data_IF_603204747042
#
_entry.id   IF_603204747042
#
_cell.length_a   1.000
_cell.length_b   1.000
_cell.length_c   1.000
_cell.angle_alpha   90.00
_cell.angle_beta   90.00
_cell.angle_gamma   90.00
#
_symmetry.space_group_name_H-M   'P 1'
#
loop_
_entity.id
_entity.type
_entity.pdbx_description
1 polymer ?
#
# COMPACT_ATOMS: atom_id res chain seq x y z
N UNK A 1 -30.54 64.08 -85.92
CA UNK A 1 -29.06 64.67 -84.94
C UNK A 1 -28.07 63.57 -85.96
N UNK A 2 -27.50 64.22 -86.41
CA UNK A 2 -26.50 63.93 -87.41
C UNK A 2 -25.15 63.36 -86.69
N UNK A 3 -24.23 62.80 -87.85
CA UNK A 3 -22.80 62.53 -86.98
C UNK A 3 -21.91 62.48 -85.95
N UNK A 4 -22.09 63.61 -85.26
CA UNK A 4 -21.81 63.26 -84.02
C UNK A 4 -22.49 62.54 -83.01
N UNK A 5 -23.97 62.66 -83.02
CA UNK A 5 -24.75 61.95 -82.18
C UNK A 5 -24.21 60.52 -82.05
N UNK A 6 -23.47 59.92 -82.56
CA UNK A 6 -23.66 58.59 -82.97
C UNK A 6 -22.35 57.93 -81.93
N UNK A 7 -20.91 59.03 -81.98
CA UNK A 7 -20.39 58.89 -80.94
C UNK A 7 -20.84 58.90 -79.42
N UNK A 8 -21.36 60.02 -79.59
CA UNK A 8 -21.97 59.79 -77.63
C UNK A 8 -22.78 58.88 -77.75
N UNK A 9 -23.57 58.29 -78.40
CA UNK A 9 -24.68 57.18 -78.43
C UNK A 9 -23.81 55.96 -78.02
N UNK A 10 -22.55 55.35 -78.38
CA UNK A 10 -21.39 54.39 -77.98
C UNK A 10 -21.24 54.59 -77.01
N UNK A 11 -20.22 56.06 -76.65
CA UNK A 11 -20.06 56.13 -75.11
C UNK A 11 -20.91 55.92 -74.46
N UNK A 12 -22.33 56.29 -74.40
CA UNK A 12 -23.17 56.14 -73.20
C UNK A 12 -23.64 54.37 -73.45
N UNK A 13 -23.55 53.75 -74.26
CA UNK A 13 -23.62 52.41 -74.34
C UNK A 13 -22.56 51.52 -73.27
N UNK A 14 -21.76 52.40 -73.81
CA UNK A 14 -20.35 51.82 -72.79
C UNK A 14 -20.23 52.04 -71.55
N UNK A 15 -20.53 53.46 -71.16
CA UNK A 15 -20.50 53.60 -69.57
C UNK A 15 -21.75 52.86 -69.19
N UNK A 16 -23.08 52.54 -69.74
CA UNK A 16 -24.09 51.72 -69.35
C UNK A 16 -23.36 50.03 -69.24
N UNK A 17 -23.17 49.50 -70.15
CA UNK A 17 -22.29 48.09 -70.09
C UNK A 17 -21.02 48.47 -68.46
N UNK A 18 -20.46 48.98 -68.92
CA UNK A 18 -19.59 49.20 -67.52
C UNK A 18 -20.23 49.17 -66.14
N UNK A 19 -21.29 50.45 -66.42
CA UNK A 19 -21.74 50.51 -64.78
C UNK A 19 -22.57 49.05 -64.66
N UNK A 20 -23.63 48.02 -65.56
CA UNK A 20 -23.82 46.93 -65.46
C UNK A 20 -22.81 45.57 -64.76
N UNK A 21 -21.39 45.94 -65.50
CA UNK A 21 -20.38 44.62 -65.15
C UNK A 21 -19.72 45.25 -63.47
N UNK A 22 -20.21 46.49 -63.53
CA UNK A 22 -19.81 47.01 -62.19
C UNK A 22 -20.81 46.56 -61.07
N UNK A 23 -21.86 46.99 -61.57
CA UNK A 23 -23.35 45.93 -60.71
C UNK A 23 -23.12 44.70 -60.18
N UNK A 24 -22.76 44.06 -61.02
CA UNK A 24 -22.51 42.28 -61.34
C UNK A 24 -21.65 41.92 -60.11
N UNK A 25 -20.14 42.96 -60.57
CA UNK A 25 -19.12 42.51 -59.88
C UNK A 25 -19.38 42.79 -58.35
N UNK A 26 -19.97 44.24 -58.11
CA UNK A 26 -20.46 44.13 -56.37
C UNK A 26 -21.03 43.85 -55.57
N UNK A 27 -22.48 43.04 -56.81
CA UNK A 27 -22.94 41.69 -55.84
C UNK A 27 -22.27 40.60 -55.71
N UNK A 28 -21.48 40.00 -56.90
CA UNK A 28 -20.15 38.98 -56.64
C UNK A 28 -19.88 39.34 -55.26
N UNK A 29 -19.15 40.48 -55.02
CA UNK A 29 -18.29 40.81 -53.67
C UNK A 29 -19.41 41.10 -52.36
N UNK A 30 -20.38 41.26 -52.42
CA UNK A 30 -21.31 41.23 -51.18
C UNK A 30 -21.48 39.70 -50.85
N UNK A 31 -22.21 38.59 -51.84
CA UNK A 31 -22.32 37.15 -51.96
C UNK A 31 -21.13 36.84 -51.21
N UNK A 32 -19.58 36.63 -51.70
CA UNK A 32 -18.79 36.50 -51.01
C UNK A 32 -17.88 36.96 -49.21
N UNK A 33 -18.61 38.44 -49.21
CA UNK A 33 -18.90 39.06 -48.05
C UNK A 33 -19.49 38.42 -46.76
N UNK A 34 -20.85 38.03 -47.24
CA UNK A 34 -21.70 37.33 -46.39
C UNK A 34 -21.41 35.83 -46.03
N UNK A 35 -20.94 35.18 -47.38
CA UNK A 35 -20.01 33.48 -47.33
C UNK A 35 -18.88 33.82 -45.99
N UNK A 36 -17.96 34.75 -46.09
CA UNK A 36 -16.97 35.13 -45.28
C UNK A 36 -17.29 34.81 -43.46
N UNK A 37 -18.48 36.22 -43.88
CA UNK A 37 -18.81 36.62 -42.23
C UNK A 37 -19.47 34.96 -41.75
N UNK A 38 -20.78 34.55 -42.81
CA UNK A 38 -21.26 33.27 -41.81
C UNK A 38 -19.91 32.47 -41.47
N UNK A 39 -18.89 31.89 -42.57
CA UNK A 39 -17.85 31.26 -41.82
C UNK A 39 -16.94 31.46 -40.58
N UNK A 40 -17.10 33.14 -40.64
CA UNK A 40 -16.37 33.48 -39.21
C UNK A 40 -17.23 33.18 -38.18
N UNK A 41 -18.73 32.80 -38.10
CA UNK A 41 -19.32 32.93 -37.00
C UNK A 41 -19.34 31.58 -36.43
N UNK A 42 -19.46 30.60 -37.53
CA UNK A 42 -18.93 28.98 -37.27
C UNK A 42 -17.67 29.06 -36.50
N UNK A 43 -16.13 29.44 -37.35
CA UNK A 43 -15.11 29.39 -36.90
C UNK A 43 -15.31 29.73 -35.15
N UNK A 44 -15.81 30.92 -35.28
CA UNK A 44 -16.33 31.39 -33.67
C UNK A 44 -16.72 30.18 -32.61
N UNK A 45 -18.16 30.01 -33.22
CA UNK A 45 -18.74 28.67 -32.36
C UNK A 45 -17.54 27.53 -32.00
N UNK A 46 -17.27 27.04 -32.76
CA UNK A 46 -16.12 26.11 -32.70
C UNK A 46 -15.02 26.09 -31.69
N UNK A 47 -14.73 27.72 -31.91
CA UNK A 47 -13.69 27.88 -30.84
C UNK A 47 -14.20 28.37 -29.70
N UNK A 48 -15.42 28.55 -29.25
CA UNK A 48 -16.27 28.15 -27.84
C UNK A 48 -16.45 26.83 -27.70
N UNK A 49 -16.13 26.16 -28.47
CA UNK A 49 -16.47 24.68 -28.48
C UNK A 49 -15.54 23.87 -27.80
N UNK A 50 -13.91 24.27 -28.68
CA UNK A 50 -13.10 24.04 -28.34
C UNK A 50 -12.18 23.91 -26.84
N UNK A 51 -12.85 25.53 -26.27
CA UNK A 51 -12.48 25.88 -25.37
C UNK A 51 -13.16 25.21 -23.85
N UNK A 52 -14.29 24.78 -23.99
CA UNK A 52 -14.71 23.86 -23.47
C UNK A 52 -14.68 22.85 -23.42
N UNK A 53 -14.24 22.21 -24.21
CA UNK A 53 -13.56 21.27 -24.03
C UNK A 53 -11.97 20.88 -23.49
N UNK A 54 -11.02 21.79 -23.75
CA UNK A 54 -9.68 22.14 -22.81
C UNK A 54 -10.46 22.25 -21.45
N UNK A 55 -11.09 22.93 -20.88
CA UNK A 55 -11.21 23.57 -20.01
C UNK A 55 -12.11 22.17 -18.88
N UNK A 56 -12.94 21.21 -19.79
CA UNK A 56 -13.07 19.68 -19.25
C UNK A 56 -12.24 19.09 -18.88
N UNK A 57 -11.20 18.75 -19.90
CA UNK A 57 -9.65 18.17 -20.17
C UNK A 57 -8.69 18.61 -19.30
N UNK A 58 -8.73 19.80 -18.49
CA UNK A 58 -7.98 20.29 -17.17
C UNK A 58 -8.55 19.99 -15.80
N UNK A 59 -9.96 20.29 -15.36
CA UNK A 59 -10.80 19.87 -14.77
C UNK A 59 -10.60 18.07 -14.64
N UNK A 60 -10.44 16.95 -15.54
CA UNK A 60 -10.24 15.43 -15.18
C UNK A 60 -8.91 15.20 -15.06
N UNK A 61 -7.98 16.26 -15.65
CA UNK A 61 -6.63 15.91 -15.50
C UNK A 61 -6.38 16.41 -13.80
N UNK A 62 -7.10 17.29 -13.08
CA UNK A 62 -7.34 17.85 -11.67
C UNK A 62 -7.22 16.17 -10.97
N UNK A 63 -8.24 15.54 -11.29
CA UNK A 63 -9.30 14.80 -10.91
C UNK A 63 -8.38 13.67 -10.61
N UNK A 64 -7.52 13.30 -12.35
CA UNK A 64 -6.38 11.98 -12.13
C UNK A 64 -5.38 11.97 -11.45
N UNK A 65 -4.97 13.41 -11.21
CA UNK A 65 -3.96 13.73 -10.63
C UNK A 65 -4.09 13.21 -8.59
N UNK A 66 -5.19 13.59 -8.30
CA UNK A 66 -6.00 13.57 -6.90
C UNK A 66 -5.97 11.98 -6.71
N UNK A 67 -6.75 11.23 -7.74
CA UNK A 67 -6.69 9.91 -7.95
C UNK A 67 -5.19 9.19 -7.57
N UNK A 68 -4.32 9.33 -8.48
CA UNK A 68 -2.87 9.20 -8.14
C UNK A 68 -1.97 9.05 -7.21
N UNK A 69 -1.99 9.94 -6.66
CA UNK A 69 -1.72 10.94 -5.67
C UNK A 69 -2.66 10.10 -4.40
N UNK A 70 -3.76 9.69 -4.06
CA UNK A 70 -4.70 8.78 -3.24
C UNK A 70 -4.02 7.13 -3.61
N UNK A 71 -3.35 6.57 -4.56
CA UNK A 71 -3.33 5.61 -4.98
C UNK A 71 -2.14 5.08 -4.38
N UNK A 72 -1.16 6.13 -4.96
CA UNK A 72 0.66 6.08 -4.15
C UNK A 72 0.23 6.19 -2.51
N UNK A 73 -0.52 6.90 -1.98
CA UNK A 73 -0.83 6.71 -0.59
C UNK A 73 -1.09 5.38 0.21
N UNK A 74 -1.82 4.95 -0.54
CA UNK A 74 -2.65 3.47 -0.40
C UNK A 74 -1.77 2.49 -0.65
N UNK A 75 -0.92 2.57 -1.66
CA UNK A 75 -0.08 1.38 -1.82
C UNK A 75 1.14 0.93 -1.06
N UNK A 76 2.06 3.07 -0.58
CA UNK A 76 2.44 2.55 0.27
C UNK A 76 2.17 2.27 1.82
N UNK A 77 1.15 2.46 2.00
CA UNK A 77 0.37 2.08 3.23
C UNK A 77 -0.20 0.36 3.28
N UNK A 78 -0.02 -0.16 2.19
CA UNK A 78 -0.22 -1.54 2.09
C UNK A 78 1.24 -2.45 2.14
N UNK A 79 2.53 -2.38 1.95
CA UNK A 79 3.38 -2.38 2.26
C UNK A 79 3.65 -3.01 4.16
N UNK A 80 3.37 -1.76 4.47
CA UNK A 80 3.33 -1.59 6.00
C UNK A 80 2.44 -2.59 6.82
N UNK A 81 1.22 -2.71 6.28
CA UNK A 81 0.37 -3.65 6.87
C UNK A 81 0.67 -5.23 6.49
N UNK A 82 1.09 -5.24 5.23
CA UNK A 82 1.76 -6.96 4.73
C UNK A 82 2.65 -7.00 5.63
N UNK A 83 4.10 -5.98 6.21
CA UNK A 83 4.77 -6.43 7.29
C UNK A 83 4.48 -6.95 8.32
N UNK A 84 3.30 -5.48 8.63
CA UNK A 84 2.65 -5.91 10.17
C UNK A 84 1.62 -7.42 10.57
N UNK A 85 0.98 -7.67 9.33
CA UNK A 85 0.46 -8.97 9.27
C UNK A 85 1.96 -10.00 9.19
N UNK A 86 2.79 -10.10 8.66
CA UNK A 86 3.86 -10.88 8.56
C UNK A 86 4.13 -11.10 10.19
N UNK A 87 4.44 -10.38 10.64
CA UNK A 87 4.97 -10.24 12.51
C UNK A 87 4.25 -10.92 13.06
N UNK A 88 2.78 -10.46 12.97
CA UNK A 88 1.69 -10.94 14.02
C UNK A 88 2.19 -12.53 13.14
N UNK A 89 1.69 -13.27 12.35
CA UNK A 89 1.89 -14.28 11.74
C UNK A 89 2.77 -15.81 12.39
N UNK A 90 4.32 -14.83 12.46
CA UNK A 90 5.22 -15.19 13.15
C UNK A 90 5.21 -15.38 14.73
N UNK A 91 4.70 -14.30 15.38
CA UNK A 91 4.40 -14.39 17.34
C UNK A 91 3.50 -15.49 17.24
N UNK A 92 2.05 -15.52 16.57
CA UNK A 92 1.03 -16.56 17.11
C UNK A 92 1.51 -17.56 16.61
N UNK A 93 3.04 -18.40 15.30
CA UNK A 93 3.86 -19.16 15.37
C UNK A 93 4.17 -19.91 16.44
N UNK A 94 5.16 -19.23 16.33
CA UNK A 94 5.73 -19.63 18.09
C UNK A 94 5.02 -19.89 19.37
N UNK A 95 3.93 -18.75 19.48
CA UNK A 95 3.04 -19.38 20.86
C UNK A 95 2.14 -20.61 20.75
N UNK A 96 1.82 -20.95 19.19
CA UNK A 96 1.59 -22.18 19.01
C UNK A 96 2.37 -23.84 18.64
N UNK A 97 3.70 -23.08 18.65
CA UNK A 97 5.23 -24.14 18.86
C UNK A 97 5.07 -24.53 20.36
N UNK A 98 5.07 -23.24 21.24
CA UNK A 98 4.92 -24.23 22.51
C UNK A 98 3.96 -24.40 23.47
N UNK A 99 2.82 -24.29 23.18
CA UNK A 99 1.43 -24.52 23.17
C UNK A 99 1.59 -26.33 23.05
N UNK A 100 2.11 -26.53 21.79
CA UNK A 100 2.08 -28.02 20.80
C UNK A 100 3.27 -28.81 22.24
N UNK A 101 4.59 -27.63 22.08
CA UNK A 101 5.86 -28.80 22.85
C UNK A 101 5.30 -29.16 24.50
N UNK A 102 4.50 -28.37 24.95
CA UNK A 102 3.86 -28.59 26.60
C UNK A 102 3.05 -29.38 26.70
N UNK A 103 2.03 -29.40 25.44
CA UNK A 103 1.16 -30.67 25.72
C UNK A 103 1.79 -31.97 24.93
N UNK A 104 2.66 -32.15 24.36
CA UNK A 104 3.48 -33.10 24.27
C UNK A 104 4.34 -33.99 25.18
N UNK A 105 4.60 -32.81 25.76
CA UNK A 105 5.52 -32.98 27.26
C UNK A 105 4.41 -33.62 28.20
N UNK A 106 3.19 -33.23 28.14
CA UNK A 106 1.92 -33.67 29.43
C UNK A 106 1.87 -35.35 29.12
N UNK A 107 1.68 -34.98 27.73
CA UNK A 107 0.74 -36.24 27.22
C UNK A 107 2.42 -37.81 27.46
N UNK A 108 3.79 -37.22 27.36
CA UNK A 108 4.72 -38.06 27.66
C UNK A 108 4.42 -38.70 29.78
N UNK A 109 4.76 -37.26 30.32
CA UNK A 109 4.38 -37.43 31.64
C UNK A 109 3.13 -38.30 32.30
N UNK A 110 1.87 -37.97 31.75
CA UNK A 110 1.06 -38.74 32.06
C UNK A 110 0.73 -40.34 31.39
N UNK A 111 1.52 -40.68 30.65
CA UNK A 111 1.12 -41.98 30.05
C UNK A 111 0.78 -41.62 28.73
N UNK A 112 0.23 -40.62 28.00
CA UNK A 112 -0.40 -40.87 26.83
C UNK A 112 0.21 -41.00 25.60
N UNK A 113 0.11 -40.85 24.31
CA UNK A 113 0.29 -41.03 23.21
C UNK A 113 1.47 -39.74 22.88
N UNK A 114 2.41 -39.71 22.64
CA UNK A 114 3.37 -38.12 22.57
C UNK A 114 4.08 -38.28 21.80
N UNK A 115 4.20 -37.37 21.10
CA UNK A 115 5.69 -36.94 19.79
C UNK A 115 6.43 -35.97 21.03
N UNK A 116 6.52 -36.21 21.85
CA UNK A 116 7.58 -35.23 22.53
C UNK A 116 9.26 -35.42 22.16
N UNK A 117 9.95 -34.32 21.92
CA UNK A 117 11.07 -34.29 21.24
C UNK A 117 12.15 -33.29 22.16
N UNK A 118 12.68 -33.28 23.23
CA UNK A 118 13.51 -32.48 23.31
C UNK A 118 14.16 -32.09 22.50
N UNK A 119 14.37 -30.36 23.20
CA UNK A 119 14.82 -29.63 22.21
C UNK A 119 15.57 -28.62 22.82
N UNK A 120 16.44 -27.82 22.78
CA UNK A 120 17.04 -27.15 23.42
C UNK A 120 16.42 -25.41 22.85
N UNK A 121 16.67 -24.39 23.69
CA UNK A 121 15.44 -23.51 23.50
C UNK A 121 16.48 -22.40 22.28
N UNK A 122 17.69 -22.25 21.96
CA UNK A 122 18.25 -22.00 20.96
C UNK A 122 17.90 -22.87 19.18
N UNK A 123 18.03 -23.85 19.61
CA UNK A 123 17.56 -24.99 18.48
C UNK A 123 15.69 -25.40 18.01
N UNK A 124 15.41 -24.73 18.80
CA UNK A 124 13.56 -24.75 18.54
C UNK A 124 13.11 -23.50 17.50
N UNK A 125 12.30 -23.40 16.58
CA UNK A 125 11.80 -21.83 15.87
C UNK A 125 12.43 -20.44 15.82
N UNK A 126 11.72 -20.65 17.40
CA UNK A 126 11.62 -19.55 18.28
C UNK A 126 13.32 -19.06 18.18
N UNK A 127 13.96 -20.04 18.99
CA UNK A 127 15.01 -19.68 19.16
C UNK A 127 16.07 -19.41 17.53
N UNK A 128 16.01 -20.00 16.63
CA UNK A 128 16.27 -19.63 15.65
C UNK A 128 15.93 -18.47 15.03
N UNK A 129 14.93 -18.00 14.64
CA UNK A 129 14.34 -16.95 15.04
C UNK A 129 14.92 -15.83 15.84
N UNK A 130 15.47 -16.02 16.84
CA UNK A 130 15.62 -15.07 18.02
C UNK A 130 17.44 -14.94 17.93
N UNK A 131 18.24 -16.10 17.82
CA UNK A 131 19.51 -15.64 17.59
C UNK A 131 19.87 -15.29 15.91
N UNK A 132 19.39 -15.69 15.14
CA UNK A 132 19.88 -15.08 13.62
C UNK A 132 19.31 -15.28 12.97
N UNK A 133 18.03 -15.39 13.09
CA UNK A 133 16.81 -15.34 11.81
C UNK A 133 16.34 -13.57 11.97
N UNK A 134 15.40 -13.21 10.95
CA UNK A 134 14.58 -12.01 11.27
C UNK A 134 14.58 -11.21 12.46
N UNK A 135 13.99 -12.12 13.71
CA UNK A 135 13.89 -11.74 14.81
C UNK A 135 15.05 -10.67 14.91
N UNK A 136 16.28 -11.02 14.84
CA UNK A 136 17.57 -10.40 15.75
C UNK A 136 17.89 -9.26 14.35
N UNK A 137 17.05 -9.22 13.37
CA UNK A 137 17.70 -8.59 12.19
C UNK A 137 16.62 -7.23 12.65
N UNK A 138 15.25 -7.51 12.88
CA UNK A 138 14.19 -6.80 12.57
C UNK A 138 13.61 -6.31 14.34
N UNK A 139 13.63 -7.14 14.85
CA UNK A 139 13.16 -6.82 16.44
C UNK A 139 14.24 -6.73 17.75
N UNK A 140 15.48 -7.11 17.10
CA UNK A 140 16.50 -6.53 18.46
C UNK A 140 16.84 -5.38 18.91
N UNK A 141 16.41 -4.27 18.34
CA UNK A 141 15.69 -2.92 18.59
C UNK A 141 14.77 -2.94 19.78
N UNK A 142 14.33 -3.25 19.85
CA UNK A 142 12.93 -3.28 20.90
C UNK A 142 13.17 -3.87 22.26
N UNK A 143 12.92 -2.85 23.27
CA UNK A 143 13.61 -3.74 24.60
C UNK A 143 13.15 -4.80 25.14
N UNK A 144 11.56 -4.60 24.48
CA UNK A 144 11.07 -6.31 25.00
C UNK A 144 11.64 -7.60 24.65
N UNK A 145 12.44 -7.67 23.42
CA UNK A 145 13.13 -8.23 23.01
C UNK A 145 14.37 -9.36 23.66
N UNK A 146 15.19 -8.28 24.46
CA UNK A 146 16.26 -9.17 25.10
C UNK A 146 15.97 -9.83 26.40
N UNK A 147 14.42 -9.61 26.63
CA UNK A 147 13.90 -10.48 28.37
C UNK A 147 13.12 -11.66 28.00
N UNK A 148 12.92 -11.81 26.84
CA UNK A 148 12.54 -13.06 26.39
C UNK A 148 13.00 -14.35 26.83
N UNK A 149 14.29 -13.61 26.64
CA UNK A 149 15.31 -14.71 26.41
C UNK A 149 15.20 -16.22 27.78
N UNK A 150 15.36 -15.66 28.97
CA UNK A 150 15.18 -16.21 29.97
C UNK A 150 14.07 -16.66 30.19
N UNK A 151 12.89 -16.52 29.86
CA UNK A 151 11.68 -17.64 29.44
C UNK A 151 11.55 -18.56 28.75
N UNK A 152 12.13 -18.34 27.81
CA UNK A 152 12.35 -19.23 26.43
C UNK A 152 12.89 -19.87 27.03
N UNK A 153 14.69 -19.75 27.25
CA UNK A 153 15.45 -20.65 28.22
C UNK A 153 14.99 -21.57 29.25
N UNK A 154 14.07 -21.44 30.25
CA UNK A 154 13.06 -21.79 31.43
C UNK A 154 12.46 -22.53 31.05
N UNK A 155 11.45 -22.46 29.70
CA UNK A 155 10.56 -23.17 29.15
C UNK A 155 11.08 -24.73 28.74
N UNK A 156 12.38 -24.26 27.78
CA UNK A 156 12.65 -25.45 27.68
C UNK A 156 13.63 -26.28 28.71
N UNK A 157 14.70 -25.99 29.42
CA UNK A 157 15.06 -26.40 30.40
C UNK A 157 14.28 -27.06 31.46
N UNK A 158 13.33 -26.47 31.78
CA UNK A 158 12.86 -27.30 33.25
C UNK A 158 11.49 -28.23 32.07
N UNK A 159 11.42 -28.09 31.36
CA UNK A 159 10.46 -29.50 30.16
C UNK A 159 11.42 -30.73 29.97
N UNK A 160 12.75 -30.04 29.41
CA UNK A 160 13.33 -31.18 29.32
C UNK A 160 14.21 -32.02 30.07
N UNK A 161 14.34 -31.20 31.43
CA UNK A 161 14.43 -32.05 32.70
C UNK A 161 13.49 -32.94 33.70
N UNK A 162 12.07 -32.25 33.16
CA UNK A 162 10.84 -32.93 33.55
C UNK A 162 10.99 -34.33 32.76
N UNK A 163 11.08 -33.79 31.47
CA UNK A 163 11.34 -35.14 30.16
C UNK A 163 12.17 -36.13 30.85
N UNK A 164 13.28 -36.02 31.31
CA UNK A 164 14.26 -36.78 31.75
C UNK A 164 14.28 -37.81 32.68
N UNK A 165 14.03 -36.77 33.32
CA UNK A 165 13.80 -37.49 34.91
C UNK A 165 12.42 -38.58 35.46
N UNK A 166 11.47 -38.02 34.24
CA UNK A 166 10.26 -38.97 34.56
C UNK A 166 9.40 -39.61 33.31
N UNK A 167 10.43 -39.70 32.38
CA UNK A 167 10.26 -40.95 31.15
C UNK A 167 11.37 -42.11 31.52
N UNK A 168 10.48 -42.89 31.65
CA UNK A 168 10.83 -44.66 31.36
C UNK A 168 10.52 -45.60 32.32
N UNK A 169 10.67 -46.72 32.17
CA UNK A 169 9.85 -47.62 32.42
C UNK A 169 9.98 -47.97 34.03
N UNK A 170 11.10 -47.39 34.77
CA UNK A 170 11.60 -47.69 35.91
C UNK A 170 11.74 -45.92 37.18
N UNK A 171 11.12 -45.25 37.19
CA UNK A 171 11.57 -44.21 37.45
C UNK A 171 9.76 -44.11 37.93
N UNK A 172 9.80 -43.42 39.68
CA UNK A 172 8.56 -43.24 40.32
C UNK A 172 9.07 -41.77 40.47
N UNK A 173 8.90 -40.86 39.31
CA UNK A 173 8.56 -39.29 39.60
C UNK A 173 7.75 -38.86 40.87
N UNK A 174 8.39 -38.37 41.79
CA UNK A 174 7.50 -37.54 42.40
C UNK A 174 6.24 -36.75 42.19
N UNK A 175 4.97 -37.12 42.85
CA UNK A 175 4.24 -35.96 42.34
C UNK A 175 4.29 -34.65 42.56
N UNK A 176 5.14 -34.38 43.96
CA UNK A 176 5.69 -33.10 44.05
C UNK A 176 6.55 -32.36 43.03
N UNK A 177 7.27 -32.84 42.48
CA UNK A 177 8.56 -32.80 41.61
C UNK A 177 7.45 -32.79 40.16
N UNK A 178 6.50 -33.59 39.81
CA UNK A 178 5.80 -33.16 38.57
C UNK A 178 5.18 -31.60 38.90
N UNK A 179 4.47 -31.77 39.39
CA UNK A 179 3.49 -30.45 40.08
C UNK A 179 4.74 -29.04 39.82
N UNK A 180 5.94 -29.22 41.03
CA UNK A 180 6.83 -27.86 40.44
C UNK A 180 7.31 -27.55 39.38
N UNK A 181 7.62 -28.30 38.79
CA UNK A 181 8.07 -28.64 37.46
C UNK A 181 7.12 -27.90 36.22
N UNK A 182 5.90 -28.85 36.39
CA UNK A 182 4.96 -27.86 35.69
C UNK A 182 4.46 -26.56 36.03
N UNK A 183 4.39 -26.28 36.67
CA UNK A 183 4.24 -24.58 37.33
C UNK A 183 4.98 -23.84 36.48
N UNK A 184 6.61 -24.01 36.84
CA UNK A 184 7.28 -23.63 36.26
C UNK A 184 7.54 -23.78 34.63
N UNK A 185 7.22 -24.23 33.98
CA UNK A 185 6.87 -24.55 32.82
C UNK A 185 6.32 -23.54 32.40
N UNK A 186 4.94 -23.27 32.43
CA UNK A 186 3.10 -22.61 32.84
C UNK A 186 3.36 -21.30 32.86
N UNK A 187 4.47 -21.12 34.03
CA UNK A 187 4.68 -19.72 34.51
C UNK A 187 5.90 -18.77 33.29
N UNK A 188 6.58 -20.07 33.06
CA UNK A 188 7.32 -19.52 32.14
C UNK A 188 7.02 -18.91 30.49
N UNK A 189 6.43 -19.97 30.70
CA UNK A 189 5.60 -19.84 29.05
C UNK A 189 5.11 -18.77 28.93
N UNK A 190 3.97 -18.67 29.91
CA UNK A 190 2.79 -17.10 29.78
C UNK A 190 3.59 -16.04 29.66
N UNK A 191 4.73 -15.75 30.29
CA UNK A 191 5.83 -15.13 30.04
C UNK A 191 6.48 -14.99 28.39
N UNK A 192 6.80 -16.10 28.18
CA UNK A 192 6.90 -15.68 26.78
C UNK A 192 5.84 -15.08 26.10
N UNK A 193 4.53 -15.54 26.15
CA UNK A 193 3.35 -15.40 25.51
C UNK A 193 3.43 -13.60 25.51
N UNK A 194 3.67 -13.08 26.61
CA UNK A 194 3.42 -11.66 27.24
C UNK A 194 4.73 -10.59 26.70
N UNK A 195 5.87 -11.31 26.43
CA UNK A 195 7.11 -10.75 25.82
C UNK A 195 6.53 -10.82 24.13
N UNK A 196 6.23 -11.70 23.96
CA UNK A 196 6.10 -11.73 22.67
C UNK A 196 4.88 -11.13 21.84
N UNK A 197 3.63 -10.50 22.73
CA UNK A 197 3.20 -9.56 22.19
C UNK A 197 3.73 -8.42 22.31
N UNK A 198 4.35 -7.90 23.40
CA UNK A 198 5.05 -6.53 23.62
C UNK A 198 5.99 -6.48 22.57
N UNK A 199 6.54 -7.56 22.33
CA UNK A 199 7.83 -7.30 20.92
C UNK A 199 7.04 -6.80 19.72
N UNK A 200 5.91 -7.73 19.47
CA UNK A 200 5.15 -7.25 18.68
C UNK A 200 4.21 -5.91 18.46
N UNK A 201 3.82 -5.31 19.78
CA UNK A 201 3.07 -4.16 19.86
C UNK A 201 4.36 -2.96 19.46
N UNK A 202 5.68 -3.16 19.92
CA UNK A 202 6.45 -2.33 20.59
C UNK A 202 7.50 -1.72 18.73
N UNK A 203 7.36 -2.95 18.04
CA UNK A 203 7.61 -3.04 16.28
C UNK A 203 6.31 -2.43 15.76
N UNK A 204 5.42 -2.86 16.18
CA UNK A 204 4.39 -2.14 15.03
C UNK A 204 4.32 -0.20 15.35
N UNK A 205 4.61 0.05 16.75
CA UNK A 205 4.51 1.45 16.82
C UNK A 205 5.72 2.05 16.08
N UNK A 206 6.57 1.13 16.12
CA UNK A 206 7.86 2.00 14.83
C UNK A 206 7.48 1.76 13.60
N UNK A 207 6.90 0.83 13.37
CA UNK A 207 6.26 0.65 12.03
C UNK A 207 5.21 1.72 11.46
N UNK A 208 4.76 2.08 12.29
CA UNK A 208 3.32 3.08 11.92
C UNK A 208 4.10 4.92 12.18
N UNK A 209 5.24 4.78 12.99
CA UNK A 209 5.76 6.16 12.97
C UNK A 209 6.76 6.43 11.62
N UNK A 210 7.31 5.00 11.25
CA UNK A 210 7.87 5.37 9.94
C UNK A 210 7.10 5.50 8.66
N UNK A 211 6.15 4.87 8.48
CA UNK A 211 4.47 4.91 7.91
C UNK A 211 4.03 6.43 7.31
N UNK A 212 3.82 7.09 9.12
CA UNK A 212 3.38 8.04 9.19
C UNK A 212 4.35 9.32 8.32
N UNK A 213 5.89 9.42 8.81
CA UNK A 213 6.70 9.79 8.69
C UNK A 213 6.82 10.43 6.61
N UNK A 214 7.05 9.04 6.12
CA UNK A 214 7.25 8.99 4.59
C UNK A 214 5.69 8.84 4.02
N UNK A 215 4.48 8.90 4.35
CA UNK A 215 3.06 9.15 4.01
C UNK A 215 2.30 10.79 4.39
N UNK A 216 3.39 11.44 4.98
CA UNK A 216 2.61 12.69 5.23
C UNK A 216 3.56 13.81 5.18
N UNK A 217 5.13 13.49 5.60
CA UNK A 217 6.33 14.36 6.25
C UNK A 217 7.05 14.60 4.61
N UNK A 218 6.40 13.95 3.52
CA UNK A 218 7.47 13.99 2.68
C UNK A 218 6.45 15.01 1.39
N UNK A 219 6.07 15.58 2.15
CA UNK A 219 5.06 16.62 1.24
C UNK A 219 6.06 17.97 1.22
N UNK A 220 6.90 18.33 1.94
CA UNK A 220 7.76 19.59 1.80
C UNK A 220 9.00 19.13 1.11
N UNK A 221 8.39 18.99 0.06
CA UNK A 221 9.65 19.61 -1.31
C UNK A 221 8.88 20.18 -2.10
N UNK A 222 9.38 21.60 -2.61
CA UNK A 222 8.26 22.66 -3.07
C UNK A 222 7.89 23.74 -3.10
N UNK A 223 8.09 24.41 -2.32
CA UNK A 223 7.64 25.79 -1.72
C UNK A 223 8.53 27.09 -2.32
#
# INVERSE_FOLDING_TARGET
>A
AGEAGKGFSVVAQEVRNLATRSADAAKQIKDVVNLIQNETEKIKQSSETVSSVVNETKSRIGVLSKLMNTFQKNSNRGVYEVESISNRIFINLAKLDHVIYKNNLYQLIFGGEHNFKPVDHHNCRLGKWYDTGLGREQFSIVPSYKNLEKYHHTVHHEANLLANECSGSKVSCSKQLIEDKIELVEKASEQVFIYLDKILDEKSDLIMKEAAKKLFDGEKVDG
#
